data_IF_557571908291
#
_entry.id   IF_557571908291
#
_cell.length_a   1.000
_cell.length_b   1.000
_cell.length_c   1.000
_cell.angle_alpha   90.00
_cell.angle_beta   90.00
_cell.angle_gamma   90.00
#
_symmetry.space_group_name_H-M   'P 1'
#
loop_
_entity.id
_entity.type
_entity.pdbx_description
1 polymer ?
#
# COMPACT_ATOMS: atom_id res chain seq x y z
N UNK A 1 -44.23 -2.20 18.01
CA UNK A 1 -43.25 -2.69 17.20
C UNK A 1 -42.19 -2.30 17.37
N UNK A 2 -41.14 -3.42 17.67
CA UNK A 2 -39.75 -2.89 17.82
C UNK A 2 -38.74 -2.50 16.87
N UNK A 3 -39.34 -3.15 16.06
CA UNK A 3 -38.68 -3.04 14.40
C UNK A 3 -39.25 -2.35 13.48
N UNK A 4 -38.67 -1.88 12.38
CA UNK A 4 -39.39 -1.10 11.34
C UNK A 4 -38.27 -1.53 10.12
N UNK A 5 -38.88 -1.36 8.86
CA UNK A 5 -37.83 -1.16 7.96
C UNK A 5 -38.58 -0.42 6.12
N UNK A 6 -38.17 -0.51 5.34
CA UNK A 6 -38.67 0.77 4.50
C UNK A 6 -37.87 0.50 3.25
N UNK A 7 -38.00 0.77 1.94
CA UNK A 7 -39.36 1.86 1.53
C UNK A 7 -40.62 1.31 1.78
N UNK A 8 -41.62 1.13 2.49
CA UNK A 8 -42.76 0.48 2.42
C UNK A 8 -43.75 1.75 2.40
N UNK A 9 -44.61 1.68 1.14
CA UNK A 9 -45.89 2.38 1.01
C UNK A 9 -46.50 1.70 0.27
N UNK A 10 -48.39 1.68 -0.06
CA UNK A 10 -49.02 1.68 -0.99
C UNK A 10 -49.32 2.02 -2.30
N UNK A 11 -48.04 3.19 -2.42
CA UNK A 11 -48.17 4.01 -3.88
C UNK A 11 -46.41 3.63 -4.60
N UNK A 12 -46.55 4.63 -5.29
CA UNK A 12 -45.48 4.65 -6.46
C UNK A 12 -44.23 5.63 -5.00
N UNK A 13 -43.50 4.73 -5.00
CA UNK A 13 -42.00 5.12 -4.16
C UNK A 13 -40.87 5.95 -4.39
N UNK A 14 -40.66 6.10 -5.75
CA UNK A 14 -39.67 7.02 -6.42
C UNK A 14 -39.93 7.08 -8.36
N UNK A 15 -39.73 8.39 -8.54
CA UNK A 15 -39.67 8.43 -9.75
C UNK A 15 -38.35 7.55 -10.57
N UNK A 16 -38.06 7.44 -11.77
CA UNK A 16 -36.51 7.33 -12.46
C UNK A 16 -35.51 8.28 -11.79
N UNK A 17 -35.73 9.10 -11.76
CA UNK A 17 -34.90 10.45 -11.71
C UNK A 17 -34.59 10.34 -9.77
N UNK A 18 -35.40 10.16 -8.98
CA UNK A 18 -35.13 9.86 -7.87
C UNK A 18 -33.95 8.44 -7.23
N UNK A 19 -34.71 7.20 -8.18
CA UNK A 19 -34.27 6.29 -7.82
C UNK A 19 -32.54 6.57 -8.51
N UNK A 20 -32.47 7.05 -9.58
CA UNK A 20 -31.17 6.98 -9.83
C UNK A 20 -30.65 8.29 -9.34
N UNK A 21 -30.68 9.40 -8.64
CA UNK A 21 -30.45 10.23 -7.65
C UNK A 21 -29.81 9.44 -6.63
N UNK A 22 -30.64 8.27 -5.91
CA UNK A 22 -30.13 7.70 -5.07
C UNK A 22 -28.76 7.04 -5.53
N UNK A 23 -29.33 6.10 -6.14
CA UNK A 23 -28.22 4.65 -6.44
C UNK A 23 -26.78 5.82 -6.72
N UNK A 24 -26.96 6.65 -7.27
CA UNK A 24 -25.39 7.35 -7.63
C UNK A 24 -24.63 7.56 -6.65
N UNK A 25 -25.51 7.47 -5.32
CA UNK A 25 -24.49 7.43 -3.92
C UNK A 25 -24.17 6.62 -3.86
N UNK A 26 -24.84 5.75 -4.07
CA UNK A 26 -24.06 4.46 -3.59
C UNK A 26 -23.03 3.47 -4.76
N UNK A 27 -23.21 3.59 -5.97
CA UNK A 27 -22.45 2.32 -6.76
C UNK A 27 -21.52 3.94 -7.48
N UNK A 28 -20.61 3.71 -7.99
CA UNK A 28 -19.80 4.54 -8.82
C UNK A 28 -19.69 3.66 -10.82
N UNK A 29 -19.97 4.22 -11.25
CA UNK A 29 -19.99 4.02 -13.09
C UNK A 29 -19.11 3.15 -13.38
N UNK A 30 -19.40 1.87 -13.88
CA UNK A 30 -18.91 1.23 -14.26
C UNK A 30 -19.65 0.03 -14.77
N UNK A 31 -18.16 -1.43 -15.35
CA UNK A 31 -18.75 -2.44 -15.62
C UNK A 31 -18.55 -3.45 -14.98
N UNK A 32 -19.64 -4.57 -14.29
CA UNK A 32 -19.17 -5.47 -13.59
C UNK A 32 -18.64 -6.43 -13.61
N UNK A 33 -17.65 -6.17 -13.74
CA UNK A 33 -15.92 -7.28 -13.42
C UNK A 33 -15.83 -7.43 -12.43
N UNK A 34 -15.20 -9.01 -11.91
CA UNK A 34 -14.08 -9.19 -10.70
C UNK A 34 -12.21 -8.77 -11.26
N UNK A 35 -12.05 -8.69 -12.49
CA UNK A 35 -10.74 -8.38 -12.89
C UNK A 35 -10.79 -7.68 -14.43
N UNK A 36 -9.77 -6.57 -14.88
CA UNK A 36 -10.01 -6.33 -16.12
C UNK A 36 -9.66 -7.15 -16.91
N UNK A 37 -9.44 -8.80 -17.08
CA UNK A 37 -8.97 -9.76 -17.61
C UNK A 37 -11.37 -10.49 -18.22
N UNK A 38 -11.34 -10.15 -17.26
CA UNK A 38 -13.03 -10.93 -17.21
C UNK A 38 -13.51 -10.39 -18.84
N UNK A 39 -14.53 -11.30 -19.67
CA UNK A 39 -14.93 -10.62 -20.54
C UNK A 39 -16.08 -9.71 -20.62
N UNK A 40 -16.66 -9.63 -19.43
CA UNK A 40 -17.89 -8.66 -19.40
C UNK A 40 -17.58 -7.63 -20.07
N UNK A 41 -19.03 -7.32 -21.32
CA UNK A 41 -18.68 -6.08 -21.85
C UNK A 41 -17.66 -5.55 -22.70
N UNK A 42 -16.84 -6.39 -22.87
CA UNK A 42 -15.27 -6.54 -23.74
C UNK A 42 -15.90 -6.45 -25.10
N UNK A 43 -15.07 -5.35 -25.48
CA UNK A 43 -15.45 -5.19 -27.09
C UNK A 43 -13.69 -5.94 -27.64
N UNK A 44 -14.25 -6.93 -28.76
CA UNK A 44 -13.39 -7.40 -29.55
C UNK A 44 -13.26 -7.12 -30.95
N UNK A 45 -12.47 -7.19 -31.94
CA UNK A 45 -12.80 -7.08 -33.22
C UNK A 45 -12.01 -8.43 -34.09
N UNK A 46 -12.54 -8.48 -35.53
CA UNK A 46 -11.92 -10.10 -36.13
C UNK A 46 -11.81 -10.05 -37.96
N UNK A 47 -11.26 -8.09 -38.04
CA UNK A 47 -11.50 -7.89 -39.31
C UNK A 47 -12.37 -7.76 -40.17
N UNK A 48 -13.40 -6.76 -38.99
CA UNK A 48 -15.01 -7.45 -39.96
C UNK A 48 -15.20 -5.39 -39.90
N UNK A 49 -16.69 -5.14 -40.59
CA UNK A 49 -16.91 -3.72 -40.41
C UNK A 49 -17.73 -3.70 -39.15
N UNK A 50 -17.67 -4.92 -38.38
CA UNK A 50 -18.49 -4.75 -36.77
C UNK A 50 -17.27 -4.71 -35.62
N UNK A 51 -17.05 -4.38 -34.49
CA UNK A 51 -16.79 -4.81 -33.23
C UNK A 51 -18.30 -5.60 -32.85
N UNK A 52 -17.15 -6.51 -31.84
CA UNK A 52 -18.11 -7.47 -30.84
C UNK A 52 -18.28 -7.02 -29.59
N UNK A 53 -19.36 -6.85 -29.08
CA UNK A 53 -19.64 -6.58 -27.59
C UNK A 53 -19.98 -7.94 -26.93
N UNK A 54 -18.88 -8.66 -25.85
CA UNK A 54 -19.80 -9.74 -24.65
C UNK A 54 -21.06 -9.57 -24.20
N UNK A 55 -21.36 -10.12 -23.62
CA UNK A 55 -22.71 -10.25 -22.43
C UNK A 55 -22.01 -9.65 -21.36
N UNK A 56 -22.58 -9.05 -20.42
CA UNK A 56 -22.23 -8.77 -19.33
C UNK A 56 -22.90 -7.41 -18.69
N UNK A 57 -22.82 -7.14 -17.90
CA UNK A 57 -23.51 -6.03 -16.88
C UNK A 57 -22.69 -4.55 -16.37
N UNK A 58 -23.51 -3.15 -16.10
CA UNK A 58 -23.15 -2.07 -16.09
C UNK A 58 -23.85 -1.50 -15.15
N UNK A 59 -23.23 -0.46 -14.52
CA UNK A 59 -24.21 0.73 -13.83
C UNK A 59 -23.44 2.03 -14.58
N UNK A 60 -24.31 3.05 -14.52
CA UNK A 60 -24.12 4.07 -15.42
C UNK A 60 -25.24 5.11 -14.40
N UNK A 61 -24.69 6.12 -13.91
CA UNK A 61 -25.57 7.03 -13.05
C UNK A 61 -26.62 6.32 -12.39
N UNK A 62 -26.71 5.45 -11.69
CA UNK A 62 -27.91 4.87 -10.90
C UNK A 62 -28.92 4.19 -11.67
N UNK A 63 -28.41 4.28 -13.42
CA UNK A 63 -29.09 2.80 -14.30
C UNK A 63 -28.59 1.60 -14.20
N UNK A 64 -28.98 -0.16 -14.29
CA UNK A 64 -28.36 -0.89 -14.86
C UNK A 64 -28.32 -1.26 -15.86
N UNK A 65 -27.32 -1.65 -16.37
CA UNK A 65 -27.66 -2.01 -18.04
C UNK A 65 -27.46 -3.60 -18.10
N UNK A 66 -27.85 -4.33 -18.71
CA UNK A 66 -27.58 -5.81 -18.73
C UNK A 66 -27.67 -6.06 -20.41
N UNK A 67 -26.58 -6.89 -20.88
CA UNK A 67 -26.39 -7.59 -22.09
C UNK A 67 -26.60 -8.87 -22.23
N UNK A 68 -27.10 -10.03 -22.10
CA UNK A 68 -27.41 -11.35 -22.04
C UNK A 68 -26.73 -12.00 -23.47
N UNK A 69 -25.88 -11.29 -24.43
CA UNK A 69 -25.56 -11.72 -25.64
C UNK A 69 -24.70 -11.42 -26.44
N UNK A 70 -23.74 -11.95 -27.13
CA UNK A 70 -22.66 -10.95 -28.01
C UNK A 70 -23.30 -9.96 -28.92
N UNK A 71 -23.24 -8.65 -29.25
CA UNK A 71 -23.70 -7.69 -29.34
C UNK A 71 -22.82 -7.20 -30.76
N UNK A 72 -23.26 -7.30 -31.93
CA UNK A 72 -22.08 -6.63 -32.79
C UNK A 72 -22.61 -5.22 -33.01
N UNK A 73 -21.54 -4.28 -32.94
CA UNK A 73 -21.50 -3.19 -33.22
C UNK A 73 -21.32 -2.14 -34.30
N UNK A 74 -22.12 -2.23 -35.84
CA UNK A 74 -21.64 -1.33 -36.59
C UNK A 74 -20.52 -0.77 -36.71
N UNK A 75 -19.27 -0.68 -37.27
CA UNK A 75 -18.13 0.35 -37.66
C UNK A 75 -18.30 1.05 -38.97
N UNK A 76 -18.54 2.37 -38.99
CA UNK A 76 -18.68 3.00 -40.22
C UNK A 76 -17.39 3.33 -40.91
N UNK A 77 -17.14 2.88 -42.10
CA UNK A 77 -15.84 2.76 -43.20
C UNK A 77 -14.90 4.08 -43.32
N UNK A 78 -13.89 3.87 -43.04
CA UNK A 78 -13.23 4.74 -43.14
C UNK A 78 -12.57 5.39 -44.90
N UNK A 79 -12.68 4.44 -45.84
CA UNK A 79 -12.66 4.33 -47.28
C UNK A 79 -12.13 5.53 -47.76
N UNK A 80 -12.90 6.76 -47.53
CA UNK A 80 -12.76 7.98 -48.11
C UNK A 80 -11.66 8.66 -47.34
N UNK A 81 -11.22 8.37 -46.25
CA UNK A 81 -10.40 9.10 -44.60
C UNK A 81 -8.91 8.87 -45.50
N UNK A 82 -8.19 10.57 -45.32
CA UNK A 82 -7.10 10.22 -45.83
C UNK A 82 -5.96 10.08 -44.67
N UNK A 83 -6.35 9.66 -43.30
CA UNK A 83 -5.94 9.65 -41.82
C UNK A 83 -6.60 8.41 -41.64
N UNK A 84 -5.66 8.14 -40.41
CA UNK A 84 -6.29 6.77 -39.33
C UNK A 84 -7.58 7.42 -38.24
N UNK A 85 -8.79 7.05 -38.42
CA UNK A 85 -9.60 7.57 -37.50
C UNK A 85 -9.92 6.78 -35.74
N UNK A 86 -9.72 7.72 -34.94
CA UNK A 86 -10.17 7.37 -33.33
C UNK A 86 -11.55 7.07 -33.41
N UNK A 87 -11.59 6.55 -32.37
CA UNK A 87 -13.31 6.39 -32.67
C UNK A 87 -13.48 5.52 -31.03
N UNK A 88 -14.70 5.71 -30.65
CA UNK A 88 -14.85 5.24 -29.24
C UNK A 88 -16.44 4.10 -29.41
N UNK A 89 -16.18 2.72 -28.76
CA UNK A 89 -17.86 2.25 -28.14
C UNK A 89 -17.94 2.87 -26.52
N UNK A 90 -18.93 3.27 -26.50
CA UNK A 90 -19.53 3.47 -24.86
C UNK A 90 -20.70 3.13 -24.89
N UNK A 91 -20.91 3.21 -23.52
CA UNK A 91 -21.97 2.60 -23.03
C UNK A 91 -22.82 4.20 -23.03
N UNK A 92 -23.86 4.48 -23.04
CA UNK A 92 -24.55 5.44 -23.16
C UNK A 92 -25.87 5.43 -22.52
N UNK A 93 -26.24 6.32 -21.07
CA UNK A 93 -27.57 6.51 -20.61
C UNK A 93 -27.99 7.97 -21.16
N UNK A 94 -29.62 7.37 -21.78
CA UNK A 94 -30.46 8.33 -22.15
C UNK A 94 -31.50 8.61 -21.44
N UNK A 95 -31.29 9.79 -20.79
CA UNK A 95 -32.84 9.82 -19.78
C UNK A 95 -34.22 10.34 -20.79
N UNK A 96 -33.71 11.10 -21.71
CA UNK A 96 -35.01 11.69 -22.65
C UNK A 96 -35.58 10.87 -23.72
N UNK A 97 -34.67 9.61 -23.74
CA UNK A 97 -35.18 8.26 -24.30
C UNK A 97 -35.26 6.95 -23.83
N UNK A 98 -35.55 6.92 -21.97
CA UNK A 98 -35.45 5.76 -21.90
C UNK A 98 -34.50 4.53 -21.84
N UNK A 99 -33.39 5.48 -22.24
CA UNK A 99 -32.23 3.90 -22.31
C UNK A 99 -30.94 4.10 -22.15
N UNK A 100 -30.55 2.84 -21.90
CA UNK A 100 -29.10 3.00 -21.32
C UNK A 100 -28.60 1.63 -22.81
N UNK A 101 -27.90 2.36 -23.76
CA UNK A 101 -27.24 1.77 -24.78
C UNK A 101 -26.26 1.33 -25.25
N UNK A 102 -25.44 0.78 -25.84
CA UNK A 102 -24.17 0.66 -26.28
C UNK A 102 -24.24 1.78 -27.68
N UNK A 103 -23.05 2.33 -27.92
CA UNK A 103 -23.11 3.45 -29.33
C UNK A 103 -21.81 3.33 -29.65
N UNK A 104 -22.02 3.74 -31.13
CA UNK A 104 -20.43 4.01 -31.38
C UNK A 104 -20.62 4.97 -31.70
N UNK A 105 -19.31 5.98 -31.62
CA UNK A 105 -19.16 7.52 -31.24
C UNK A 105 -17.86 7.50 -31.74
N UNK A 106 -18.49 7.92 -33.46
CA UNK A 106 -17.41 8.24 -34.38
C UNK A 106 -16.60 9.61 -33.75
N UNK A 107 -15.04 9.49 -34.46
CA UNK A 107 -14.09 10.65 -33.97
C UNK A 107 -13.33 11.44 -35.43
N UNK A 108 -12.20 11.64 -35.11
CA UNK A 108 -11.29 12.05 -36.19
C UNK A 108 -10.14 11.72 -36.01
N UNK A 109 -9.31 12.83 -35.84
CA UNK A 109 -7.67 12.52 -35.26
C UNK A 109 -7.75 12.54 -33.90
N UNK A 110 -8.34 12.86 -32.85
CA UNK A 110 -8.42 12.35 -32.04
C UNK A 110 -9.04 11.40 -31.45
N UNK A 111 -9.42 10.74 -30.41
CA UNK A 111 -10.39 9.94 -29.88
C UNK A 111 -11.94 11.63 -29.44
N UNK A 112 -13.14 10.99 -29.47
CA UNK A 112 -14.45 12.28 -29.14
C UNK A 112 -14.17 11.79 -27.88
N UNK A 113 -14.53 13.22 -26.89
CA UNK A 113 -14.92 13.28 -25.65
C UNK A 113 -16.23 12.21 -25.17
N UNK A 114 -15.71 11.66 -23.90
CA UNK A 114 -17.22 11.20 -23.48
C UNK A 114 -18.18 12.35 -23.20
N UNK A 115 -19.35 12.12 -23.32
CA UNK A 115 -20.72 13.08 -22.80
C UNK A 115 -20.82 12.98 -21.55
N UNK A 116 -20.91 13.81 -20.50
CA UNK A 116 -21.08 13.78 -19.47
C UNK A 116 -21.73 14.59 -18.69
N UNK A 117 -23.36 14.92 -19.28
CA UNK A 117 -23.96 16.23 -18.10
C UNK A 117 -24.76 15.18 -17.39
N UNK A 118 -24.64 15.76 -16.00
CA UNK A 118 -25.60 15.25 -14.92
C UNK A 118 -27.08 15.09 -15.26
N UNK A 119 -27.61 14.70 -15.18
CA UNK A 119 -29.09 14.59 -15.22
C UNK A 119 -29.75 14.37 -16.85
N UNK A 120 -28.83 14.49 -17.65
CA UNK A 120 -28.56 14.35 -19.20
C UNK A 120 -27.78 13.12 -19.55
N UNK A 121 -27.90 13.43 -20.36
CA UNK A 121 -26.75 12.09 -21.31
C UNK A 121 -26.00 11.94 -20.83
N UNK A 122 -24.87 10.46 -20.35
CA UNK A 122 -24.14 10.27 -19.79
C UNK A 122 -23.37 8.92 -20.20
N UNK A 123 -21.94 9.06 -20.85
CA UNK A 123 -21.55 8.11 -21.29
C UNK A 123 -20.18 7.61 -20.35
N UNK A 124 -19.98 6.11 -20.45
CA UNK A 124 -18.81 5.47 -20.40
C UNK A 124 -18.27 5.00 -21.00
N UNK A 125 -16.51 4.98 -21.30
CA UNK A 125 -16.33 4.43 -22.71
C UNK A 125 -16.28 2.75 -22.29
N UNK A 126 -16.19 2.04 -23.15
CA UNK A 126 -16.00 0.58 -23.25
C UNK A 126 -14.68 0.17 -23.93
N UNK A 127 -15.10 0.52 -25.16
CA UNK A 127 -13.22 0.47 -25.78
C UNK A 127 -13.02 1.98 -26.88
N UNK A 128 -11.76 1.92 -26.83
CA UNK A 128 -10.87 2.61 -28.12
C UNK A 128 -10.98 1.90 -29.74
N UNK A 129 -11.45 2.41 -30.44
CA UNK A 129 -11.72 1.87 -32.03
C UNK A 129 -10.49 2.77 -32.88
N UNK A 130 -9.53 1.99 -33.42
CA UNK A 130 -8.69 2.77 -34.78
C UNK A 130 -9.26 2.00 -35.88
N UNK A 131 -9.60 2.80 -36.97
CA UNK A 131 -9.55 2.57 -38.14
C UNK A 131 -8.23 3.66 -38.95
N UNK A 132 -7.96 2.39 -39.64
CA UNK A 132 -6.93 2.84 -40.51
C UNK A 132 -7.81 3.86 -41.41
N UNK A 133 -6.57 4.61 -42.31
CA UNK A 133 -7.11 5.37 -43.69
C UNK A 133 -6.93 4.21 -44.70
N UNK A 134 -8.26 4.69 -45.41
CA UNK A 134 -9.13 3.62 -46.50
C UNK A 134 -9.42 2.44 -46.05
N UNK A 135 -9.48 2.14 -44.79
CA UNK A 135 -10.05 0.81 -44.32
C UNK A 135 -11.65 0.59 -44.15
N UNK A 136 -12.12 -0.48 -44.53
CA UNK A 136 -13.74 -0.45 -44.39
C UNK A 136 -13.62 -1.71 -43.08
N UNK A 137 -12.30 -2.22 -42.22
CA UNK A 137 -12.54 -3.41 -41.38
C UNK A 137 -11.71 -2.83 -40.22
N UNK A 138 -12.04 -3.60 -38.76
CA UNK A 138 -11.34 -3.54 -37.97
C UNK A 138 -10.49 -4.45 -37.44
N UNK A 139 -9.24 -4.74 -37.70
CA UNK A 139 -8.00 -5.58 -36.87
C UNK A 139 -8.32 -5.62 -35.78
N UNK A 140 -8.17 -7.00 -34.67
CA UNK A 140 -7.82 -6.95 -33.42
C UNK A 140 -7.20 -6.19 -32.69
N UNK A 141 -6.22 -5.68 -33.33
CA UNK A 141 -5.03 -4.15 -33.11
C UNK A 141 -5.55 -3.20 -33.02
N UNK A 142 -6.94 -3.34 -34.02
CA UNK A 142 -7.44 -1.44 -33.64
C UNK A 142 -8.89 -1.49 -32.60
N UNK A 143 -8.74 -2.29 -31.39
CA UNK A 143 -9.84 -2.18 -30.64
C UNK A 143 -8.48 -2.43 -29.24
N UNK A 144 -9.04 -1.46 -28.27
CA UNK A 144 -8.15 -1.15 -27.00
C UNK A 144 -9.26 -0.93 -25.64
N UNK A 145 -9.00 -1.65 -25.01
CA UNK A 145 -10.55 -1.95 -23.80
C UNK A 145 -10.03 -0.75 -23.07
N UNK A 146 -10.76 -0.38 -22.55
CA UNK A 146 -10.77 1.47 -21.84
C UNK A 146 -11.91 1.70 -20.83
N UNK A 147 -12.45 0.12 -20.50
CA UNK A 147 -13.57 -0.25 -19.75
C UNK A 147 -13.39 0.27 -18.40
N UNK A 148 -14.14 1.50 -17.95
CA UNK A 148 -14.28 1.63 -16.52
C UNK A 148 -14.75 0.12 -15.56
N UNK A 149 -14.08 -0.05 -14.32
CA UNK A 149 -15.08 -1.28 -13.87
C UNK A 149 -15.86 -0.42 -12.54
N UNK A 150 -16.70 -1.20 -11.98
CA UNK A 150 -17.47 -0.54 -10.67
C UNK A 150 -16.60 -0.87 -9.62
N UNK A 151 -15.84 0.09 -8.41
CA UNK A 151 -15.84 -0.18 -7.49
C UNK A 151 -16.88 -1.08 -6.32
N UNK A 152 -15.74 -2.66 -5.65
CA UNK A 152 -16.84 -2.68 -4.64
C UNK A 152 -16.57 -1.80 -3.32
N UNK A 153 -18.08 -1.31 -2.44
CA UNK A 153 -17.56 -0.96 -1.24
C UNK A 153 -16.28 -1.71 -0.25
N UNK A 154 -15.20 -0.84 0.63
CA UNK A 154 -14.98 -1.30 1.60
C UNK A 154 -15.51 -2.34 2.43
N UNK A 155 -15.26 -3.81 2.77
CA UNK A 155 -15.57 -4.49 3.59
C UNK A 155 -15.34 -4.48 5.22
N UNK A 156 -15.78 -4.58 6.12
CA UNK A 156 -15.57 -4.58 7.78
C UNK A 156 -15.78 -5.73 7.84
N UNK A 157 -14.71 -6.27 9.10
CA UNK A 157 -14.49 -7.97 9.29
C UNK A 157 -13.77 -7.68 10.62
N UNK A 158 -13.37 -9.08 10.83
CA UNK A 158 -12.49 -9.72 11.58
C UNK A 158 -12.16 -11.17 11.38
N UNK A 159 -10.89 -11.04 11.48
CA UNK A 159 -10.32 -12.52 10.96
C UNK A 159 -10.58 -13.36 10.89
N UNK A 160 -11.48 -14.38 11.97
CA UNK A 160 -12.25 -15.27 11.53
C UNK A 160 -13.20 -15.20 10.72
N UNK A 161 -14.01 -14.32 10.17
CA UNK A 161 -15.33 -13.96 9.79
C UNK A 161 -15.06 -13.23 8.35
N UNK A 162 -13.83 -13.02 7.84
CA UNK A 162 -14.08 -12.46 6.27
C UNK A 162 -14.39 -13.00 5.38
N UNK A 163 -14.83 -11.81 4.44
CA UNK A 163 -15.70 -12.29 3.49
C UNK A 163 -14.55 -13.39 2.14
N UNK A 164 -15.27 -14.22 1.51
CA UNK A 164 -13.87 -14.68 0.63
C UNK A 164 -13.49 -13.32 0.21
N UNK A 165 -12.39 -13.49 -0.71
CA UNK A 165 -11.42 -12.04 -1.22
C UNK A 165 -11.61 -12.62 -2.45
N UNK A 166 -12.51 -10.83 -2.70
CA UNK A 166 -12.35 -10.74 -4.19
C UNK A 166 -10.96 -9.53 -4.54
N UNK A 167 -10.60 -10.01 -6.27
CA UNK A 167 -9.87 -8.99 -6.59
C UNK A 167 -10.01 -7.40 -6.47
N UNK A 168 -9.10 -6.80 -6.13
CA UNK A 168 -9.63 -5.35 -6.00
C UNK A 168 -10.21 -4.92 -4.97
N UNK A 169 -11.00 -5.73 -4.00
CA UNK A 169 -11.78 -5.74 -3.06
C UNK A 169 -10.64 -4.72 -1.59
N UNK A 170 -11.31 -3.65 -0.89
CA UNK A 170 -10.80 -3.66 0.42
C UNK A 170 -11.45 -4.13 1.35
N UNK A 171 -10.41 -4.70 2.36
CA UNK A 171 -11.17 -5.27 3.57
C UNK A 171 -10.51 -4.33 5.04
N UNK A 172 -11.07 -3.99 5.86
CA UNK A 172 -10.39 -3.31 6.89
C UNK A 172 -11.18 -4.39 8.28
N UNK A 173 -9.69 -5.02 8.99
CA UNK A 173 -10.31 -5.65 10.01
C UNK A 173 -9.38 -4.63 11.39
N UNK A 174 -10.58 -5.30 12.46
CA UNK A 174 -10.46 -4.46 13.64
C UNK A 174 -10.15 -3.08 14.06
N UNK A 175 -10.64 -2.55 12.88
CA UNK A 175 -10.79 -0.63 12.84
C UNK A 175 -9.75 -0.25 11.99
N UNK A 176 -8.61 -1.01 11.91
CA UNK A 176 -7.23 0.15 11.29
C UNK A 176 -6.65 -1.28 10.63
N UNK A 177 -6.74 -2.57 10.29
CA UNK A 177 -5.84 -3.36 9.47
C UNK A 177 -6.57 -3.28 8.11
N UNK A 178 -5.94 -2.91 7.11
CA UNK A 178 -6.27 -2.73 5.76
C UNK A 178 -5.54 -4.08 4.92
N UNK A 179 -6.57 -4.78 4.34
CA UNK A 179 -6.09 -5.51 3.27
C UNK A 179 -6.52 -5.29 1.73
N UNK A 180 -6.11 -6.43 0.67
CA UNK A 180 -6.51 -5.96 -0.32
C UNK A 180 -6.84 -7.55 -0.87
N UNK A 181 -8.05 -7.67 -1.49
CA UNK A 181 -8.19 -9.04 -1.80
C UNK A 181 -6.97 -8.98 -3.34
N UNK A 182 -6.78 -10.34 -3.61
CA UNK A 182 -6.18 -10.88 -4.82
C UNK A 182 -7.05 -11.88 -5.96
N UNK A 183 -8.04 -12.52 -5.47
CA UNK A 183 -9.55 -13.35 -5.83
C UNK A 183 -8.96 -14.30 -4.97
N UNK A 184 -7.89 -14.38 -4.11
CA UNK A 184 -7.63 -16.06 -3.45
C UNK A 184 -7.24 -15.95 -2.39
N UNK A 185 -6.69 -14.75 -2.00
CA UNK A 185 -6.10 -14.04 -0.56
C UNK A 185 -6.20 -13.09 -0.25
N UNK A 186 -6.59 -12.56 1.40
CA UNK A 186 -6.56 -10.98 1.81
C UNK A 186 -5.26 -10.85 2.03
N UNK A 187 -4.19 -9.73 1.36
CA UNK A 187 -3.37 -9.48 1.52
C UNK A 187 -3.10 -8.14 2.26
N UNK A 188 -2.60 -7.86 3.38
CA UNK A 188 -2.30 -6.88 4.60
C UNK A 188 -1.20 -6.23 3.83
N UNK A 189 -1.94 -4.46 3.56
CA UNK A 189 -1.35 -3.48 3.01
C UNK A 189 -0.52 -2.57 4.76
N UNK A 190 -1.31 -2.72 5.84
CA UNK A 190 -0.88 -1.94 6.71
C UNK A 190 -1.91 -2.15 7.88
N UNK A 191 -1.54 -1.12 8.99
CA UNK A 191 -2.17 -0.87 9.90
C UNK A 191 -2.40 0.54 9.75
N UNK A 192 -3.67 1.18 10.39
CA UNK A 192 -3.65 2.78 10.29
C UNK A 192 -3.32 3.07 11.84
N UNK A 193 -2.23 3.38 11.89
CA UNK A 193 -1.41 3.75 12.94
C UNK A 193 -0.94 4.99 12.96
N UNK A 194 -1.03 5.49 14.04
CA UNK A 194 -0.90 7.01 14.18
C UNK A 194 0.63 7.41 13.62
N UNK A 195 1.00 8.26 13.09
CA UNK A 195 2.36 8.64 12.28
C UNK A 195 3.46 8.85 12.84
N UNK A 196 3.16 8.68 14.48
CA UNK A 196 4.20 9.15 15.55
C UNK A 196 4.73 7.82 15.72
N UNK A 197 6.12 8.08 15.84
CA UNK A 197 6.91 7.00 16.50
C UNK A 197 6.55 6.81 18.30
N UNK A 198 6.02 5.78 18.26
CA UNK A 198 5.87 5.03 19.90
C UNK A 198 7.25 5.33 20.97
N UNK A 199 7.05 5.77 21.90
CA UNK A 199 8.53 5.84 22.87
C UNK A 199 8.43 4.40 23.79
N UNK A 200 9.51 4.13 24.30
CA UNK A 200 9.65 2.84 25.44
C UNK A 200 11.28 3.40 26.35
N UNK A 201 11.44 3.29 27.08
CA UNK A 201 12.55 3.39 27.77
C UNK A 201 13.42 2.15 28.08
N UNK A 202 14.33 2.19 27.02
CA UNK A 202 15.72 1.03 27.14
C UNK A 202 16.31 0.50 28.33
N UNK A 203 16.65 -0.83 28.41
CA UNK A 203 17.23 -1.28 29.31
C UNK A 203 18.62 -1.59 28.99
N UNK A 204 19.51 -1.30 29.36
CA UNK A 204 21.22 -1.18 29.32
C UNK A 204 21.63 -2.04 30.36
N UNK A 205 22.33 -3.33 30.08
CA UNK A 205 23.07 -4.24 30.51
C UNK A 205 24.24 -4.29 29.90
N UNK A 206 25.41 -5.10 31.02
CA UNK A 206 26.31 -5.30 31.03
C UNK A 206 26.35 -7.00 31.31
N UNK A 207 26.23 -8.10 30.82
CA UNK A 207 25.98 -9.17 31.68
C UNK A 207 24.67 -9.59 31.78
N UNK A 208 24.45 -9.72 33.42
CA UNK A 208 23.78 -10.10 34.23
C UNK A 208 23.08 -8.76 34.94
N UNK A 209 24.17 -7.70 34.37
CA UNK A 209 24.33 -5.89 35.32
C UNK A 209 23.38 -5.22 34.49
N UNK A 210 22.52 -4.52 35.25
CA UNK A 210 21.46 -3.08 35.13
C UNK A 210 22.92 -2.07 34.84
N UNK A 211 22.99 -1.22 33.47
CA UNK A 211 24.13 0.23 33.49
C UNK A 211 22.79 1.05 34.25
N UNK A 212 23.41 1.65 35.25
CA UNK A 212 23.48 2.83 36.15
C UNK A 212 24.06 4.01 35.09
N UNK A 213 23.29 4.74 34.45
CA UNK A 213 23.69 6.17 33.99
C UNK A 213 23.77 7.08 34.43
N UNK A 214 23.09 7.17 35.88
CA UNK A 214 23.11 8.36 36.34
C UNK A 214 21.62 9.14 36.53
N UNK A 215 21.03 9.46 37.66
CA UNK A 215 20.06 10.58 37.63
C UNK A 215 19.59 11.72 36.78
N UNK A 216 18.42 11.73 36.17
CA UNK A 216 18.41 12.59 35.12
C UNK A 216 18.80 12.28 33.64
N UNK A 217 19.07 10.76 33.63
CA UNK A 217 19.74 10.28 32.26
C UNK A 217 19.04 10.50 30.98
N UNK A 218 18.94 11.08 29.99
CA UNK A 218 18.18 10.74 28.83
C UNK A 218 18.14 9.23 28.10
N UNK A 219 17.26 8.87 28.60
CA UNK A 219 17.32 7.35 27.79
C UNK A 219 15.99 6.99 27.42
N UNK A 220 16.29 7.06 25.86
CA UNK A 220 14.65 7.37 25.01
C UNK A 220 14.68 6.33 23.96
N UNK A 221 14.02 5.40 23.84
CA UNK A 221 14.01 4.53 22.53
C UNK A 221 12.52 5.15 21.99
N UNK A 222 12.59 5.07 20.77
CA UNK A 222 11.81 5.20 19.96
C UNK A 222 11.44 4.09 18.85
N UNK A 223 9.78 3.87 18.42
CA UNK A 223 9.77 2.56 17.40
C UNK A 223 9.24 2.87 15.94
N UNK A 224 8.47 2.72 15.29
CA UNK A 224 7.11 2.90 14.59
C UNK A 224 7.67 0.97 13.25
N UNK A 225 6.42 0.45 13.24
CA UNK A 225 6.15 -0.44 12.43
C UNK A 225 6.24 0.30 10.66
N UNK A 226 6.70 -0.32 9.49
CA UNK A 226 7.60 0.32 8.24
C UNK A 226 6.49 -0.52 7.23
N UNK A 227 6.38 -1.86 7.59
CA UNK A 227 6.01 -3.09 7.03
C UNK A 227 5.48 -4.06 7.66
N UNK A 228 4.28 -5.13 7.46
CA UNK A 228 4.52 -6.86 7.79
C UNK A 228 4.76 -6.49 9.35
N UNK A 229 6.08 -7.36 9.74
CA UNK A 229 6.89 -7.21 11.12
C UNK A 229 8.01 -6.66 11.28
N UNK A 230 8.65 -5.61 10.22
CA UNK A 230 9.57 -4.74 10.00
C UNK A 230 9.22 -3.52 11.09
N UNK A 231 9.86 -3.28 11.90
CA UNK A 231 10.10 -1.69 12.54
C UNK A 231 11.23 -1.50 12.21
N UNK A 232 11.27 -0.08 12.30
CA UNK A 232 12.28 1.27 12.84
C UNK A 232 12.13 1.28 14.32
N UNK A 233 13.57 1.48 14.73
CA UNK A 233 14.00 1.38 16.40
C UNK A 233 15.18 2.86 16.14
N UNK A 234 15.10 3.72 16.91
CA UNK A 234 16.10 4.87 17.28
C UNK A 234 16.26 4.54 18.98
N UNK A 235 17.28 3.93 19.63
CA UNK A 235 17.34 4.15 20.96
C UNK A 235 18.78 5.48 21.23
N UNK A 236 18.24 6.77 21.99
CA UNK A 236 19.34 7.49 22.54
C UNK A 236 19.60 7.13 24.02
N UNK A 237 20.91 7.46 24.26
CA UNK A 237 20.97 7.56 26.07
C UNK A 237 21.64 8.69 25.96
N UNK A 238 21.91 9.56 27.04
CA UNK A 238 22.52 10.78 27.24
C UNK A 238 22.94 10.50 28.99
N UNK A 239 24.22 10.07 29.33
CA UNK A 239 24.44 9.92 30.65
C UNK A 239 24.70 11.30 31.16
N UNK A 240 24.32 10.90 32.87
CA UNK A 240 24.33 11.80 33.63
C UNK A 240 25.44 11.49 34.39
N UNK A 241 25.84 10.13 34.83
CA UNK A 241 27.01 9.56 35.64
C UNK A 241 27.74 8.64 34.51
N UNK A 242 28.74 8.31 35.48
CA UNK A 242 30.00 7.42 34.87
C UNK A 242 29.64 5.72 35.22
N UNK A 243 29.01 4.86 34.62
CA UNK A 243 29.16 3.81 35.28
C UNK A 243 30.58 2.96 35.20
N UNK A 244 30.48 1.91 36.24
CA UNK A 244 31.38 1.38 36.94
C UNK A 244 32.08 0.35 35.85
N UNK A 245 33.44 0.09 35.46
CA UNK A 245 33.71 -0.79 34.32
C UNK A 245 33.29 -2.04 34.37
N UNK A 246 32.53 -2.82 33.88
CA UNK A 246 32.16 -4.20 33.41
C UNK A 246 32.95 -5.00 32.16
N UNK A 247 33.00 -5.93 32.73
CA UNK A 247 33.92 -7.19 31.65
C UNK A 247 33.00 -7.17 30.27
N UNK A 248 31.40 -7.74 30.56
CA UNK A 248 30.48 -7.75 29.54
C UNK A 248 30.22 -6.72 28.94
N UNK A 249 30.46 -7.40 27.19
CA UNK A 249 29.60 -6.21 26.18
C UNK A 249 28.38 -5.36 26.73
N UNK A 250 28.18 -4.59 26.37
CA UNK A 250 26.69 -3.33 26.44
C UNK A 250 25.95 -3.70 25.34
N UNK A 251 24.88 -4.17 26.60
CA UNK A 251 23.39 -4.77 25.47
C UNK A 251 22.30 -3.68 25.80
N UNK A 252 21.24 -3.72 25.07
CA UNK A 252 19.63 -2.68 25.28
C UNK A 252 18.61 -3.62 24.90
N UNK A 253 17.96 -3.70 25.44
CA UNK A 253 16.51 -3.71 25.10
C UNK A 253 16.01 -2.90 23.63
N UNK A 254 15.14 -3.87 22.92
CA UNK A 254 14.18 -3.42 21.73
C UNK A 254 13.16 -3.62 22.53
N UNK A 255 11.81 -2.53 21.72
CA UNK A 255 10.44 -2.80 22.37
C UNK A 255 10.01 -4.03 21.95
N UNK A 256 10.47 -4.76 21.41
CA UNK A 256 9.55 -5.77 21.15
C UNK A 256 10.57 -6.96 21.08
N UNK A 257 9.98 -8.01 20.68
CA UNK A 257 11.04 -9.67 20.77
C UNK A 257 11.22 -9.80 18.95
N UNK A 258 12.54 -10.01 18.87
CA UNK A 258 12.87 -10.29 17.49
C UNK A 258 12.37 -12.04 17.13
N UNK A 259 12.46 -11.38 15.93
CA UNK A 259 11.97 -12.70 15.09
C UNK A 259 13.50 -13.56 14.79
N UNK A 260 13.36 -15.20 15.52
CA UNK A 260 14.06 -16.10 15.58
C UNK A 260 15.12 -16.68 15.34
N UNK A 261 15.08 -16.11 13.44
CA UNK A 261 16.11 -16.75 12.73
C UNK A 261 17.46 -16.22 12.11
N UNK A 262 17.53 -15.18 12.42
CA UNK A 262 18.41 -13.96 11.68
C UNK A 262 19.34 -12.82 12.50
N UNK A 263 19.88 -12.62 12.65
CA UNK A 263 20.79 -11.45 13.07
C UNK A 263 20.59 -10.20 12.18
N UNK A 264 20.07 -8.92 13.23
CA UNK A 264 19.96 -8.07 12.44
C UNK A 264 20.97 -7.06 12.84
N UNK A 265 21.34 -5.57 12.29
CA UNK A 265 22.35 -4.67 11.89
C UNK A 265 21.50 -3.63 12.56
N UNK A 266 22.83 -3.10 13.63
CA UNK A 266 22.15 -1.43 13.38
C UNK A 266 23.43 -0.35 13.49
N UNK A 267 22.82 1.33 13.21
CA UNK A 267 24.10 2.32 12.46
C UNK A 267 23.96 2.35 14.56
N UNK A 268 25.49 2.60 14.63
CA UNK A 268 25.77 3.23 15.98
C UNK A 268 26.66 4.86 15.70
N UNK A 269 25.52 5.64 16.15
CA UNK A 269 26.81 6.90 16.64
C UNK A 269 26.94 7.35 17.99
N UNK A 270 28.46 7.59 17.93
CA UNK A 270 28.86 8.37 19.62
C UNK A 270 29.27 9.42 19.10
N UNK A 271 29.21 10.07 20.23
CA UNK A 271 29.63 11.81 20.68
C UNK A 271 30.04 11.78 21.77
N UNK A 272 31.12 12.31 22.38
CA UNK A 272 31.61 12.73 23.51
C UNK A 272 31.62 14.13 23.71
N UNK A 273 30.92 14.26 25.19
CA UNK A 273 31.11 16.00 25.42
C UNK A 273 32.04 16.68 25.24
N UNK A 274 32.06 17.86 24.88
CA UNK A 274 33.69 18.67 24.62
C UNK A 274 34.46 18.69 25.66
N UNK A 275 33.74 18.18 27.31
CA UNK A 275 35.03 18.11 28.46
C UNK A 275 35.27 16.90 28.97
N UNK A 276 34.79 15.92 27.86
CA UNK A 276 35.53 14.37 27.93
C UNK A 276 36.36 14.13 26.65
N UNK A 277 37.28 14.93 25.91
CA UNK A 277 38.01 14.90 24.93
C UNK A 277 37.36 14.84 23.64
N UNK A 278 36.18 14.97 23.37
CA UNK A 278 35.23 15.33 22.36
C UNK A 278 35.69 13.94 21.28
N UNK A 279 35.46 12.70 21.21
CA UNK A 279 35.95 11.93 20.78
C UNK A 279 34.51 11.61 19.70
N UNK A 280 34.29 11.20 18.49
CA UNK A 280 33.30 10.40 17.99
C UNK A 280 33.57 9.25 16.83
N UNK A 281 32.84 8.29 16.58
CA UNK A 281 32.72 7.51 15.80
C UNK A 281 31.51 6.89 15.43
N UNK A 282 31.44 6.45 14.02
CA UNK A 282 30.41 5.36 13.50
C UNK A 282 30.76 3.78 13.99
N UNK A 283 29.81 3.14 14.51
CA UNK A 283 29.87 1.49 14.44
C UNK A 283 28.66 0.96 14.47
N UNK A 284 28.68 -0.49 14.69
CA UNK A 284 27.57 -1.32 14.06
C UNK A 284 27.12 -1.92 15.43
N UNK A 285 25.45 -1.99 15.66
CA UNK A 285 25.46 -3.10 16.41
C UNK A 285 24.38 -4.28 16.21
N UNK A 286 24.67 -4.92 16.69
CA UNK A 286 23.69 -6.57 16.62
C UNK A 286 23.08 -7.06 17.11
N UNK A 287 22.01 -7.73 16.80
CA UNK A 287 21.18 -8.50 17.60
C UNK A 287 21.26 -9.94 17.40
N UNK A 288 21.14 -10.92 18.56
CA UNK A 288 21.35 -12.25 18.48
C UNK A 288 20.53 -13.02 19.03
N UNK A 289 19.17 -13.13 18.70
CA UNK A 289 18.14 -13.74 18.73
C UNK A 289 18.47 -14.77 19.61
N UNK A 290 19.52 -16.15 19.39
CA UNK A 290 19.69 -16.79 20.11
C UNK A 290 20.36 -16.81 21.01
N UNK A 291 21.17 -15.56 21.18
CA UNK A 291 21.50 -14.84 22.91
C UNK A 291 20.36 -14.31 23.70
N UNK A 292 19.70 -13.69 23.09
CA UNK A 292 18.24 -12.84 23.25
C UNK A 292 17.63 -12.63 22.69
N UNK A 293 16.46 -12.62 22.79
CA UNK A 293 14.85 -12.52 21.90
C UNK A 293 14.70 -10.82 21.74
N UNK A 294 15.14 -10.24 22.94
CA UNK A 294 14.58 -8.90 22.91
C UNK A 294 15.74 -7.93 23.03
N UNK A 295 16.83 -7.96 22.65
CA UNK A 295 18.55 -7.18 22.46
C UNK A 295 18.95 -6.66 21.52
N UNK A 296 19.33 -5.49 21.40
CA UNK A 296 21.00 -5.52 20.24
C UNK A 296 22.04 -6.23 21.57
N UNK A 297 22.57 -7.29 21.44
CA UNK A 297 23.49 -8.15 21.85
C UNK A 297 24.56 -7.58 21.97
N UNK A 298 25.60 -7.25 21.14
CA UNK A 298 26.40 -6.63 21.00
C UNK A 298 26.62 -4.97 20.44
N UNK A 299 27.53 -3.98 20.72
CA UNK A 299 27.99 -2.75 20.14
C UNK A 299 29.03 -2.99 19.68
N UNK A 300 29.67 -2.84 18.38
CA UNK A 300 31.04 -3.21 17.74
C UNK A 300 31.45 -1.49 17.20
N UNK A 301 32.98 -1.38 17.39
CA UNK A 301 33.85 -0.17 16.64
C UNK A 301 34.71 -0.33 16.52
N UNK A 302 35.22 -0.15 15.17
CA UNK A 302 36.20 0.02 14.27
C UNK A 302 37.36 0.32 15.30
N UNK A 303 38.76 -0.61 15.56
CA UNK A 303 40.10 -0.11 16.58
C UNK A 303 40.96 -0.42 15.65
N UNK A 304 41.94 0.84 15.53
CA UNK A 304 43.13 0.79 14.70
C UNK A 304 44.09 0.12 15.61
N UNK A 305 44.86 -0.93 16.00
CA UNK A 305 45.61 -1.54 16.50
C UNK A 305 47.12 -1.29 15.80
N UNK A 306 48.08 -0.52 16.24
CA UNK A 306 49.67 -1.02 16.54
C UNK A 306 50.37 -2.21 16.75
N UNK A 307 49.59 -3.58 16.23
CA UNK A 307 50.27 -4.30 16.91
C UNK A 307 51.65 -4.37 15.84
N UNK A 308 52.47 -4.94 16.87
CA UNK A 308 53.83 -4.86 15.02
C UNK A 308 53.80 -6.27 15.53
N UNK A 309 53.17 -7.31 15.32
CA UNK A 309 53.46 -8.54 14.77
C UNK A 309 52.59 -9.42 14.12
N UNK A 310 51.64 -9.22 14.13
CA UNK A 310 50.11 -9.82 13.65
C UNK A 310 49.79 -9.06 12.37
N UNK A 311 49.45 -9.81 11.04
CA UNK A 311 49.26 -9.08 9.74
C UNK A 311 48.21 -8.54 9.94
N UNK A 312 47.75 -7.70 9.26
CA UNK A 312 47.16 -6.26 8.94
C UNK A 312 45.43 -6.70 8.34
N UNK A 313 44.94 -7.10 9.50
CA UNK A 313 43.33 -7.75 9.79
C UNK A 313 42.59 -6.38 9.96
N UNK A 314 41.60 -6.21 9.50
CA UNK A 314 40.09 -5.28 10.16
C UNK A 314 40.00 -5.61 11.55
N UNK A 315 39.97 -4.96 12.44
CA UNK A 315 40.05 -5.08 13.52
C UNK A 315 38.85 -4.08 14.64
N UNK A 316 37.80 -4.72 15.08
CA UNK A 316 36.70 -4.58 15.84
C UNK A 316 36.82 -5.03 16.90
N UNK A 317 36.22 -3.81 18.11
CA UNK A 317 36.14 -4.87 19.76
C UNK A 317 34.98 -4.11 19.98
N UNK A 318 34.08 -5.15 20.61
CA UNK A 318 32.87 -5.02 21.72
C UNK A 318 32.98 -3.68 22.50
N UNK A 319 31.92 -2.54 23.09
CA UNK A 319 31.89 -1.50 23.46
C UNK A 319 31.36 -2.13 25.27
N UNK A 320 32.40 -1.95 25.89
CA UNK A 320 32.24 -2.17 27.26
C UNK A 320 31.80 -0.52 27.88
N UNK A 321 31.86 -0.17 29.46
CA UNK A 321 31.12 0.58 29.83
C UNK A 321 32.38 1.51 29.56
N UNK A 322 33.61 1.23 29.99
CA UNK A 322 34.49 2.17 30.27
C UNK A 322 35.86 1.60 29.13
N UNK A 323 35.46 0.71 28.10
CA UNK A 323 36.64 0.46 27.22
C UNK A 323 35.89 0.37 25.97
N UNK A 324 36.46 0.54 24.91
CA UNK A 324 37.70 1.22 24.59
C UNK A 324 37.82 2.46 25.06
N UNK A 325 36.61 3.06 25.05
CA UNK A 325 36.68 4.38 25.61
C UNK A 325 35.62 4.60 26.76
N UNK A 326 35.72 5.48 27.89
CA UNK A 326 34.81 5.95 28.87
C UNK A 326 33.33 6.57 28.54
N UNK A 327 32.36 6.01 28.53
CA UNK A 327 31.23 6.87 28.08
C UNK A 327 30.28 7.77 29.59
N UNK A 328 30.43 8.57 29.44
CA UNK A 328 30.38 9.56 30.77
C UNK A 328 29.22 10.49 30.73
N UNK A 329 28.93 11.39 31.87
CA UNK A 329 28.35 12.66 31.81
C UNK A 329 28.54 13.65 29.92
N UNK A 330 27.38 14.25 29.75
CA UNK A 330 27.17 15.08 28.64
C UNK A 330 27.69 13.99 27.42
N UNK A 331 28.09 12.88 27.28
CA UNK A 331 28.15 11.72 26.14
C UNK A 331 26.79 11.34 25.57
N UNK A 332 26.68 11.24 24.35
CA UNK A 332 25.45 10.90 23.47
C UNK A 332 25.62 9.94 22.56
N UNK A 333 25.05 8.22 22.95
CA UNK A 333 24.99 7.12 21.98
C UNK A 333 23.85 6.90 21.57
N UNK A 334 23.41 7.04 20.01
CA UNK A 334 22.31 6.67 19.45
C UNK A 334 22.40 5.38 18.49
N UNK A 335 21.60 4.35 18.65
CA UNK A 335 21.81 3.36 17.74
C UNK A 335 20.34 2.97 16.92
N UNK A 336 20.51 3.14 15.56
CA UNK A 336 19.27 3.02 14.75
C UNK A 336 19.58 1.95 14.05
N UNK A 337 17.88 1.77 13.25
CA UNK A 337 18.02 0.76 12.13
C UNK A 337 16.76 -0.10 12.37
N UNK A 338 16.38 -0.85 11.36
CA UNK A 338 15.63 -1.83 11.40
C UNK A 338 15.42 -2.93 11.88
N UNK A 339 14.16 -3.79 12.49
CA UNK A 339 14.32 -5.28 13.11
C UNK A 339 13.08 -5.90 12.55
N UNK A 340 13.11 -7.26 12.37
CA UNK A 340 11.99 -8.27 12.27
C UNK A 340 10.93 -8.72 13.87
N UNK A 341 10.18 -8.53 13.60
CA UNK A 341 9.47 -8.56 15.13
C UNK A 341 9.00 -10.38 15.31
N UNK A 342 8.87 -10.82 16.51
CA UNK A 342 8.17 -12.37 16.25
C UNK A 342 6.64 -12.13 16.39
#
# INVERSE_FOLDING_TARGET
>A
MSQSSFPFGSSQIATEDQWSSMFRMTQVDGVFASSENDTDLKVSASNASTVTLAAGEAWIQGTYYANSASLNVSVPTNSGGSSTRNDLIVLRRDPSGDTTTVQYKTGGTSFPSLTQTLNGTWEIPLARVTVAAGASVVPPSGVVDVRWFVGRPAVFGSSPYRRPPTRGQLHIDNGADLYLGDGMSWNYLGTAEEPAAKTYTPVWNAGSTTINWGTGTQNIGRYKRLAGNLYWVKIQVIPTGNPPAYDDPIQVTLPLTLQGSTRELFNVNFTQASGNGGLSFVGTAMAYPTESNNKIARIRVPVSENASGTSGGINSRNILTNSPFNISSGDCLTISGTFEAA
#
